data_IF_250852984838
#
_entry.id   IF_250852984838
#
_cell.length_a   1.000
_cell.length_b   1.000
_cell.length_c   1.000
_cell.angle_alpha   90.00
_cell.angle_beta   90.00
_cell.angle_gamma   90.00
#
_symmetry.space_group_name_H-M   'P 1'
#
loop_
_entity.id
_entity.type
_entity.pdbx_description
1 polymer ?
#
# COMPACT_ATOMS: atom_id res chain seq x y z
N UNK A 1 8.45 29.59 5.81
CA UNK A 1 8.55 29.08 4.40
C UNK A 1 7.73 28.82 3.34
N UNK A 2 8.08 29.55 2.18
CA UNK A 2 7.25 29.68 1.56
C UNK A 2 6.40 28.30 1.13
N UNK A 3 5.51 28.05 0.80
CA UNK A 3 4.77 26.79 0.03
C UNK A 3 5.51 26.35 -1.17
N UNK A 4 6.23 24.99 -1.30
CA UNK A 4 6.83 24.48 -2.61
C UNK A 4 5.73 24.47 -3.19
N UNK A 5 5.10 24.85 -4.42
CA UNK A 5 4.21 24.24 -5.55
C UNK A 5 5.16 23.44 -6.72
N UNK A 6 4.24 22.41 -6.79
CA UNK A 6 4.75 21.27 -7.93
C UNK A 6 3.71 21.81 -8.93
N UNK A 7 3.66 21.80 -10.18
CA UNK A 7 2.82 21.76 -10.95
C UNK A 7 3.26 20.78 -12.55
N UNK A 8 1.96 20.12 -12.63
CA UNK A 8 2.23 19.07 -13.86
C UNK A 8 1.52 19.40 -15.24
N UNK A 9 1.58 19.92 -16.27
CA UNK A 9 1.19 20.66 -17.10
C UNK A 9 1.14 19.88 -18.14
N UNK A 10 0.25 19.98 -19.31
CA UNK A 10 -0.20 19.11 -20.44
C UNK A 10 -0.17 17.49 -20.51
N UNK A 11 -1.20 17.61 -19.63
CA UNK A 11 -1.16 15.91 -19.19
C UNK A 11 -3.08 15.62 -19.82
N UNK A 12 -2.91 14.42 -19.76
CA UNK A 12 -4.16 13.85 -20.17
C UNK A 12 -4.98 13.44 -18.58
N UNK A 13 -5.58 13.91 -17.77
CA UNK A 13 -6.03 13.63 -16.95
C UNK A 13 -6.69 12.66 -16.23
N UNK A 14 -6.90 11.65 -16.04
CA UNK A 14 -8.04 10.98 -15.16
C UNK A 14 -8.24 11.41 -13.95
N UNK A 15 -9.71 11.66 -14.12
CA UNK A 15 -10.77 12.35 -12.96
C UNK A 15 -11.58 11.46 -12.99
N UNK A 16 -12.21 11.31 -11.47
CA UNK A 16 -13.57 10.83 -11.40
C UNK A 16 -14.66 11.02 -12.48
N UNK A 17 -14.47 12.36 -13.04
CA UNK A 17 -15.71 12.81 -13.97
C UNK A 17 -15.93 12.32 -15.10
N UNK A 18 -14.61 11.99 -15.94
CA UNK A 18 -13.58 11.61 -16.95
C UNK A 18 -12.20 12.51 -17.43
N UNK A 19 -12.17 11.87 -18.57
CA UNK A 19 -10.88 12.56 -18.84
C UNK A 19 -10.55 14.08 -19.20
N UNK A 20 -9.98 14.94 -18.42
CA UNK A 20 -9.70 16.23 -18.70
C UNK A 20 -8.41 16.37 -19.90
N UNK A 21 -8.73 16.72 -21.17
CA UNK A 21 -7.68 17.01 -22.15
C UNK A 21 -6.88 18.16 -21.63
N UNK A 22 -5.20 18.49 -21.98
CA UNK A 22 -4.89 19.28 -21.81
C UNK A 22 -5.24 19.90 -20.02
N UNK A 23 -4.84 19.19 -19.15
CA UNK A 23 -5.09 18.97 -17.54
C UNK A 23 -3.78 19.69 -17.06
N UNK A 24 -4.17 20.51 -15.95
CA UNK A 24 -3.18 20.51 -14.98
C UNK A 24 -3.19 20.30 -13.38
N UNK A 25 -2.39 19.95 -12.90
CA UNK A 25 -2.54 19.04 -11.34
C UNK A 25 -1.61 20.06 -10.42
N UNK A 26 -1.97 20.80 -9.74
CA UNK A 26 -1.51 21.56 -8.65
C UNK A 26 -1.38 20.85 -7.64
N UNK A 27 0.13 20.93 -6.95
CA UNK A 27 0.13 20.11 -5.78
C UNK A 27 1.15 21.10 -4.76
N UNK A 28 0.95 21.39 -3.34
CA UNK A 28 1.44 21.95 -2.48
C UNK A 28 1.67 21.25 -1.29
N UNK A 29 2.65 20.94 -0.77
CA UNK A 29 2.94 20.67 0.56
C UNK A 29 2.44 18.87 0.10
N UNK A 30 2.99 18.25 -0.47
CA UNK A 30 2.82 16.94 -1.04
C UNK A 30 1.25 16.77 -1.53
N UNK A 31 -0.07 17.60 -1.33
CA UNK A 31 -1.52 17.52 -1.95
C UNK A 31 -1.38 17.86 -2.95
N UNK A 32 -2.77 17.54 -3.69
CA UNK A 32 -3.17 18.08 -4.70
C UNK A 32 -4.33 18.92 -4.38
N UNK A 33 -3.82 20.06 -4.87
CA UNK A 33 -5.05 21.34 -4.20
C UNK A 33 -5.81 21.95 -5.50
N UNK A 34 -5.45 21.28 -6.65
CA UNK A 34 -6.34 21.51 -7.93
C UNK A 34 -6.17 20.62 -9.34
N UNK A 35 -7.12 20.51 -9.94
CA UNK A 35 -6.89 19.95 -11.01
C UNK A 35 -8.15 21.15 -12.02
N UNK A 36 -7.08 21.62 -12.93
CA UNK A 36 -8.08 22.02 -13.77
C UNK A 36 -8.05 22.15 -15.74
N UNK A 37 -8.57 22.39 -16.17
CA UNK A 37 -7.91 22.56 -17.73
C UNK A 37 -7.56 23.53 -18.04
N UNK A 38 -7.64 24.95 -17.02
CA UNK A 38 -7.30 26.47 -17.28
C UNK A 38 -6.04 26.70 -16.75
N UNK A 39 -5.20 27.12 -17.68
CA UNK A 39 -3.88 27.53 -17.41
C UNK A 39 -4.13 28.81 -16.70
N UNK A 40 -3.32 27.82 -15.12
CA UNK A 40 -2.87 28.85 -13.95
C UNK A 40 -1.73 29.02 -13.54
N UNK A 41 -1.46 30.45 -13.37
CA UNK A 41 0.07 30.84 -13.78
C UNK A 41 0.49 30.67 -11.91
N UNK A 42 1.37 30.19 -11.39
CA UNK A 42 1.96 30.05 -10.27
C UNK A 42 3.00 30.39 -10.05
N UNK A 43 3.72 31.15 -9.64
CA UNK A 43 4.82 32.08 -10.05
C UNK A 43 5.98 31.02 -8.80
N UNK A 44 7.18 30.75 -9.44
CA UNK A 44 7.89 29.34 -8.59
C UNK A 44 7.68 28.36 -8.42
N UNK A 45 6.35 27.67 -8.62
CA UNK A 45 6.48 26.67 -8.99
C UNK A 45 7.35 25.39 -9.74
N UNK A 46 8.08 24.58 -9.68
CA UNK A 46 8.28 23.27 -10.27
C UNK A 46 7.55 22.74 -11.13
N UNK A 47 7.67 22.58 -12.36
CA UNK A 47 6.75 22.35 -13.39
C UNK A 47 7.43 20.43 -13.89
N UNK A 48 6.70 19.92 -14.29
CA UNK A 48 6.45 18.72 -14.72
C UNK A 48 5.60 18.65 -15.49
N UNK A 49 6.09 18.78 -17.40
CA UNK A 49 5.71 18.44 -18.60
C UNK A 49 5.09 16.97 -18.98
N UNK A 50 4.27 16.74 -18.91
CA UNK A 50 3.46 15.66 -19.10
C UNK A 50 3.83 15.53 -21.10
N UNK A 51 3.70 16.01 -21.54
CA UNK A 51 3.95 16.00 -22.70
C UNK A 51 2.66 15.04 -23.53
N UNK A 52 1.49 16.00 -23.12
CA UNK A 52 0.49 14.96 -23.39
C UNK A 52 0.29 13.68 -23.32
N UNK A 53 1.32 13.12 -22.54
CA UNK A 53 0.57 11.45 -21.69
C UNK A 53 -0.15 11.93 -20.85
N UNK A 54 -1.02 10.30 -20.01
CA UNK A 54 -1.85 9.84 -19.48
C UNK A 54 -1.03 10.41 -17.69
N UNK A 55 -1.72 11.23 -16.66
CA UNK A 55 -1.67 11.25 -15.69
C UNK A 55 -2.96 10.91 -15.01
N UNK A 56 -2.92 9.49 -13.69
CA UNK A 56 -3.97 9.37 -13.24
C UNK A 56 -3.31 9.05 -11.75
N UNK A 57 -4.48 8.96 -10.87
CA UNK A 57 -4.43 8.60 -9.15
C UNK A 57 -3.20 7.37 -9.57
N UNK A 58 -2.20 6.80 -8.87
CA UNK A 58 -1.82 5.68 -8.71
C UNK A 58 -2.43 4.95 -8.05
N UNK A 59 -1.90 3.27 -8.21
CA UNK A 59 -2.87 2.35 -7.81
C UNK A 59 -2.77 2.13 -6.49
N UNK A 60 -4.25 1.72 -5.53
CA UNK A 60 -3.66 1.56 -3.96
C UNK A 60 -3.45 -0.09 -3.93
N UNK A 61 -2.90 -1.10 -3.82
CA UNK A 61 -2.47 -2.68 -3.96
C UNK A 61 -3.27 -2.99 -2.10
N UNK A 62 -4.66 -3.44 -2.25
CA UNK A 62 -4.82 -3.82 -0.83
C UNK A 62 -4.24 -5.19 -0.16
N UNK A 63 -3.89 -6.13 -1.43
CA UNK A 63 -3.40 -7.51 -0.97
C UNK A 63 -2.48 -7.67 -1.73
N UNK A 64 -1.14 -8.09 -1.70
CA UNK A 64 -0.07 -8.60 -2.15
C UNK A 64 1.07 -9.09 -1.49
N UNK A 65 1.70 -10.52 -1.65
CA UNK A 65 2.41 -11.49 -1.02
C UNK A 65 3.86 -11.21 -1.07
N UNK A 66 4.19 -10.43 -2.08
CA UNK A 66 5.97 -10.26 -2.74
C UNK A 66 5.98 -9.53 -4.12
N UNK A 67 7.28 -9.68 -4.20
CA UNK A 67 7.59 -9.35 -5.79
C UNK A 67 9.09 -8.60 -5.82
N UNK A 68 9.43 -8.73 -7.44
CA UNK A 68 10.81 -9.01 -7.53
C UNK A 68 11.62 -9.91 -6.78
N UNK A 69 11.15 -11.23 -6.65
CA UNK A 69 12.00 -12.18 -5.97
C UNK A 69 12.05 -12.20 -4.61
N UNK A 70 11.51 -11.75 -3.45
CA UNK A 70 11.28 -11.49 -2.64
C UNK A 70 9.52 -11.70 -2.07
N UNK A 71 9.15 -12.09 -0.58
CA UNK A 71 7.95 -12.57 0.10
C UNK A 71 7.86 -11.45 1.66
N UNK A 72 6.71 -10.95 1.73
CA UNK A 72 6.94 -10.28 3.00
C UNK A 72 6.83 -11.10 4.19
N UNK A 73 6.77 -12.30 3.94
CA UNK A 73 7.39 -13.39 4.94
C UNK A 73 8.51 -13.34 5.36
N UNK A 74 9.33 -13.12 4.58
CA UNK A 74 10.75 -12.84 4.66
C UNK A 74 11.45 -11.84 6.01
N UNK A 75 10.43 -10.84 6.55
CA UNK A 75 10.74 -10.12 7.39
C UNK A 75 11.80 -8.93 7.61
N UNK A 76 12.23 -8.78 6.26
CA UNK A 76 13.15 -8.15 6.42
C UNK A 76 13.63 -7.11 5.93
N UNK A 77 13.52 -5.82 6.18
CA UNK A 77 13.58 -4.22 5.72
C UNK A 77 14.03 -4.57 4.09
N UNK A 78 14.98 -5.27 3.83
CA UNK A 78 15.37 -5.17 2.36
C UNK A 78 14.97 -5.97 1.59
N UNK A 79 13.96 -6.89 2.21
CA UNK A 79 12.48 -7.65 1.15
C UNK A 79 11.33 -6.45 1.06
N UNK A 80 10.98 -6.07 2.04
CA UNK A 80 9.87 -4.92 2.14
C UNK A 80 10.47 -3.95 1.24
N UNK A 81 11.85 -3.14 1.38
CA UNK A 81 11.98 -2.03 0.33
C UNK A 81 11.97 -2.71 -1.02
N UNK A 82 12.27 -3.66 -1.40
CA UNK A 82 12.83 -4.62 -2.71
C UNK A 82 11.25 -4.87 -3.63
N UNK A 83 10.28 -4.91 -3.01
CA UNK A 83 8.65 -5.01 -3.25
C UNK A 83 8.17 -3.74 -3.48
N UNK A 84 8.55 -2.71 -2.74
CA UNK A 84 7.52 -1.70 -2.72
C UNK A 84 7.77 -0.88 -3.78
N UNK A 85 9.40 -1.08 -3.79
CA UNK A 85 10.11 -0.06 -5.64
C UNK A 85 9.49 -1.14 -6.69
N UNK A 86 9.35 -2.53 -6.69
CA UNK A 86 9.31 -3.13 -8.19
C UNK A 86 7.65 -2.62 -8.30
N UNK A 87 7.14 -2.66 -7.28
CA UNK A 87 5.53 -2.61 -7.13
C UNK A 87 5.20 -0.86 -7.86
N UNK A 88 5.83 0.17 -7.21
CA UNK A 88 6.14 1.40 -7.47
C UNK A 88 6.43 1.84 -9.03
N UNK A 89 7.38 0.97 -9.68
CA UNK A 89 7.42 1.00 -10.76
C UNK A 89 6.55 0.34 -11.78
N UNK A 90 5.74 -0.36 -11.35
CA UNK A 90 4.48 -0.47 -11.90
C UNK A 90 2.80 0.29 -12.06
N UNK A 91 3.34 1.78 -11.27
CA UNK A 91 2.24 2.47 -11.10
C UNK A 91 1.64 1.99 -9.78
N UNK A 92 1.83 0.95 -8.57
CA UNK A 92 1.19 1.36 -7.36
C UNK A 92 2.12 2.32 -6.72
N UNK A 93 0.97 3.08 -6.26
CA UNK A 93 1.46 3.85 -5.07
C UNK A 93 1.81 4.34 -3.59
N UNK A 94 0.38 3.29 -3.57
CA UNK A 94 0.22 2.63 -1.83
C UNK A 94 -0.04 1.27 -2.42
N UNK A 95 0.47 -0.23 -0.79
CA UNK A 95 -0.04 -1.11 -1.01
C UNK A 95 -0.38 -1.56 0.47
N UNK A 96 -0.55 -2.37 0.85
CA UNK A 96 -0.34 -3.37 2.58
C UNK A 96 -0.07 -5.00 1.90
N UNK A 97 1.33 -4.59 2.85
CA UNK A 97 2.02 -6.32 2.74
C UNK A 97 1.23 -7.18 3.18
N UNK A 98 0.76 -7.93 2.58
CA UNK A 98 -0.11 -9.36 3.46
C UNK A 98 0.98 -10.69 3.69
N UNK A 99 0.54 -10.71 4.86
CA UNK A 99 1.28 -12.34 5.22
C UNK A 99 0.10 -13.31 5.45
N UNK A 100 0.61 -14.31 4.32
CA UNK A 100 -0.16 -15.67 4.41
C UNK A 100 0.05 -16.53 5.81
N UNK A 101 -0.67 -17.34 5.93
CA UNK A 101 -0.91 -18.30 7.60
C UNK A 101 0.92 -18.70 7.28
N UNK A 102 1.35 -18.48 8.64
CA UNK A 102 2.68 -18.70 8.93
C UNK A 102 2.98 -18.54 10.81
N UNK A 103 4.02 -19.25 11.14
CA UNK A 103 4.47 -18.93 12.63
C UNK A 103 3.60 -17.76 13.00
N UNK A 104 3.15 -17.41 14.36
CA UNK A 104 2.69 -16.23 15.21
C UNK A 104 3.77 -15.34 15.30
N UNK A 105 5.32 -15.89 15.59
CA UNK A 105 6.26 -14.88 15.84
C UNK A 105 6.83 -14.35 14.40
N UNK A 106 6.47 -15.31 12.99
CA UNK A 106 6.85 -14.18 12.17
C UNK A 106 5.60 -12.92 12.18
N UNK A 107 4.56 -12.95 12.17
CA UNK A 107 3.45 -11.97 12.45
C UNK A 107 4.01 -10.45 13.33
N UNK A 108 4.70 -11.04 14.42
CA UNK A 108 5.54 -10.23 15.58
C UNK A 108 6.38 -9.63 14.92
N UNK A 109 7.20 -10.19 14.07
CA UNK A 109 8.67 -9.24 13.55
C UNK A 109 8.03 -8.94 12.34
N UNK A 110 6.89 -9.15 11.66
CA UNK A 110 6.75 -8.47 10.41
C UNK A 110 5.70 -7.35 10.90
N UNK A 111 5.18 -6.99 11.96
CA UNK A 111 4.95 -6.03 12.54
C UNK A 111 5.44 -5.19 12.90
N UNK A 112 7.09 -5.51 13.42
CA UNK A 112 8.63 -4.27 14.11
C UNK A 112 8.96 -3.97 12.53
N UNK A 113 9.03 -4.87 11.45
CA UNK A 113 9.27 -4.49 10.37
C UNK A 113 8.92 -3.17 9.77
N UNK A 114 7.42 -3.98 9.06
CA UNK A 114 6.48 -2.70 9.11
C UNK A 114 6.16 -1.22 9.44
N UNK A 115 6.21 -1.52 10.72
CA UNK A 115 6.38 -0.03 11.23
C UNK A 115 7.73 0.47 11.30
N UNK A 116 9.13 -0.02 10.80
CA UNK A 116 10.27 0.52 11.08
C UNK A 116 10.07 0.99 9.23
N UNK A 117 9.63 0.94 8.60
CA UNK A 117 9.68 1.16 7.15
C UNK A 117 8.47 2.21 7.19
N UNK A 118 7.63 1.88 7.63
CA UNK A 118 6.33 3.18 7.70
C UNK A 118 7.12 4.61 8.46
N UNK A 119 8.01 4.16 9.15
CA UNK A 119 8.58 5.41 9.99
C UNK A 119 9.97 5.89 9.28
N UNK A 120 10.52 5.15 8.06
CA UNK A 120 11.50 5.33 7.37
C UNK A 120 11.81 4.57 5.88
N UNK A 121 10.63 5.34 5.70
CA UNK A 121 10.33 5.26 3.70
C UNK A 121 11.05 5.49 2.68
N UNK A 122 11.68 4.75 2.24
CA UNK A 122 12.44 5.01 1.09
C UNK A 122 11.44 4.97 -0.26
N UNK A 123 12.22 5.40 -1.38
CA UNK A 123 11.70 5.21 -2.97
C UNK A 123 11.05 3.81 -2.90
N UNK A 124 9.52 3.97 -2.97
CA UNK A 124 8.77 2.82 -3.71
C UNK A 124 7.12 3.47 -3.26
N UNK A 125 6.31 2.30 -3.44
CA UNK A 125 5.09 2.18 -3.01
C UNK A 125 4.86 2.12 -1.31
N UNK A 126 4.00 3.30 -0.85
CA UNK A 126 4.17 3.59 0.59
C UNK A 126 3.44 2.77 0.85
N UNK A 127 3.75 2.16 2.40
CA UNK A 127 2.88 1.38 2.88
C UNK A 127 2.20 1.77 4.21
N UNK A 128 0.75 1.31 3.84
CA UNK A 128 -0.32 1.71 4.39
C UNK A 128 -0.30 1.16 5.60
N UNK A 129 -0.02 -0.11 6.03
CA UNK A 129 -0.30 -1.03 6.81
C UNK A 129 0.18 -2.06 6.58
N UNK A 130 0.07 -3.42 7.63
CA UNK A 130 0.13 -4.98 7.01
C UNK A 130 -1.45 -5.46 7.28
N UNK A 131 -1.29 -6.20 6.40
CA UNK A 131 -2.49 -7.12 6.02
C UNK A 131 -2.30 -8.84 6.73
N UNK A 132 -3.11 -8.84 7.50
CA UNK A 132 -2.52 -10.66 7.93
C UNK A 132 -3.99 -11.34 7.26
N UNK A 133 -3.27 -12.21 6.26
CA UNK A 133 -4.15 -13.12 6.12
C UNK A 133 -3.62 -15.00 6.25
N UNK A 134 -4.55 -15.08 6.94
CA UNK A 134 -4.23 -16.41 7.84
C UNK A 134 -4.10 -15.94 8.98
N UNK A 135 -3.68 -17.16 9.93
CA UNK A 135 -3.91 -18.66 10.55
C UNK A 135 -5.42 -18.92 11.06
N UNK A 136 -5.93 -17.92 10.69
CA UNK A 136 -7.68 -18.89 11.41
C UNK A 136 -8.77 -18.37 10.04
N UNK A 137 -7.98 -19.64 9.54
CA UNK A 137 -8.92 -19.83 8.00
C UNK A 137 -9.52 -21.24 8.12
N UNK A 138 -10.93 -21.49 7.38
CA UNK A 138 -11.20 -23.13 7.26
C UNK A 138 -10.44 -23.82 6.64
N UNK A 139 -9.86 -25.04 7.39
CA UNK A 139 -9.00 -25.72 7.07
C UNK A 139 -9.82 -25.99 5.16
N UNK A 140 -10.74 -26.61 5.00
CA UNK A 140 -11.22 -26.78 3.97
C UNK A 140 -11.42 -25.78 2.53
N UNK A 141 -11.12 -24.61 3.19
CA UNK A 141 -11.06 -23.72 1.78
C UNK A 141 -9.60 -22.46 1.87
N UNK A 142 -8.39 -23.30 2.67
CA UNK A 142 -7.41 -22.99 2.69
C UNK A 142 -6.84 -22.30 1.76
N UNK A 143 -7.04 -22.88 0.54
CA UNK A 143 -6.22 -22.58 -0.84
C UNK A 143 -5.19 -22.97 -0.72
N UNK A 144 -3.87 -22.20 -1.05
CA UNK A 144 -2.51 -22.21 -1.26
C UNK A 144 -1.96 -21.91 0.24
N UNK A 145 -2.80 -22.08 1.11
CA UNK A 145 -2.20 -21.59 2.71
C UNK A 145 -1.64 -22.90 3.28
N UNK A 146 -0.37 -22.74 4.10
CA UNK A 146 0.26 -23.93 4.44
C UNK A 146 -0.64 -24.24 5.98
N UNK A 147 -1.18 -25.76 5.39
CA UNK A 147 -2.17 -26.16 6.60
C UNK A 147 -1.77 -26.55 8.26
N UNK A 148 0.17 -26.38 8.10
CA UNK A 148 0.35 -26.30 9.59
C UNK A 148 -0.03 -25.32 10.42
N UNK A 149 -0.59 -24.36 9.38
CA UNK A 149 -0.65 -22.69 10.81
C UNK A 149 -2.19 -21.92 10.55
N UNK A 150 -2.47 -23.42 9.63
CA UNK A 150 -4.43 -22.98 10.01
C UNK A 150 -4.81 -23.39 11.39
N UNK A 151 -5.55 -22.67 12.18
CA UNK A 151 -6.14 -23.47 13.46
C UNK A 151 -7.26 -22.31 13.51
N UNK A 152 -8.40 -22.94 14.72
CA UNK A 152 -9.14 -22.56 15.09
C UNK A 152 -9.06 -20.95 15.90
N UNK A 153 -9.62 -19.81 15.92
CA UNK A 153 -9.32 -18.49 16.91
C UNK A 153 -8.76 -18.60 18.26
N UNK A 154 -8.14 -18.26 18.45
CA UNK A 154 -7.82 -17.80 19.42
C UNK A 154 -7.83 -16.69 20.08
N UNK A 155 -8.94 -15.75 21.10
CA UNK A 155 -9.45 -14.69 21.38
C UNK A 155 -8.09 -13.97 22.16
N UNK A 156 -7.00 -14.97 22.95
CA UNK A 156 -6.09 -14.26 23.91
C UNK A 156 -4.79 -13.85 22.66
N UNK A 157 -4.41 -14.17 22.05
CA UNK A 157 -3.71 -14.75 20.69
C UNK A 157 -3.94 -13.21 19.75
N UNK A 158 -4.95 -13.56 19.26
CA UNK A 158 -5.13 -12.50 18.03
C UNK A 158 -6.02 -11.10 19.02
N UNK A 159 -6.31 -11.37 20.45
CA UNK A 159 -6.58 -9.59 21.01
C UNK A 159 -5.25 -9.12 21.61
N UNK A 160 -3.74 -9.70 21.85
CA UNK A 160 -2.94 -9.50 22.24
C UNK A 160 -1.86 -9.15 20.81
N UNK A 161 -2.15 -9.61 19.37
CA UNK A 161 -1.48 -9.29 18.05
C UNK A 161 -2.46 -7.83 18.12
N UNK A 162 -3.57 -8.08 17.92
CA UNK A 162 -4.15 -6.84 16.95
C UNK A 162 -4.38 -5.75 18.07
N UNK A 163 -3.99 -5.62 19.82
CA UNK A 163 -3.37 -4.79 20.12
C UNK A 163 -2.16 -4.54 20.35
N UNK A 164 -1.05 -4.79 19.98
CA UNK A 164 0.30 -4.50 20.18
C UNK A 164 0.46 -3.43 19.11
N UNK A 165 -0.53 -3.15 18.33
CA UNK A 165 0.25 -1.81 17.11
C UNK A 165 -1.15 -1.56 16.52
N UNK A 166 -0.55 -0.11 15.85
CA UNK A 166 -1.42 0.43 15.21
C UNK A 166 -1.26 0.27 13.42
N UNK A 167 -0.18 -0.57 12.82
CA UNK A 167 -0.17 -0.94 11.83
C UNK A 167 -0.68 -2.21 11.28
N UNK A 168 -1.27 -2.79 12.01
CA UNK A 168 -2.48 -4.12 11.30
C UNK A 168 -3.85 -3.06 10.89
N UNK A 169 -4.04 -3.13 9.64
CA UNK A 169 -5.54 -2.39 9.22
C UNK A 169 -6.52 -3.61 8.63
N UNK A 170 -6.31 -4.19 7.24
CA UNK A 170 -6.89 -5.59 7.06
C UNK A 170 -6.52 -6.75 7.81
N UNK A 171 -7.63 -7.12 8.07
CA UNK A 171 -7.95 -9.22 8.21
C UNK A 171 -8.41 -9.33 7.58
N UNK A 172 -7.93 -10.48 7.18
CA UNK A 172 -8.45 -11.73 5.98
C UNK A 172 -9.32 -12.81 7.07
N UNK A 173 -10.30 -12.78 7.11
CA UNK A 173 -10.69 -14.54 7.74
C UNK A 173 -12.09 -14.91 6.25
N UNK A 174 -11.57 -15.23 5.41
CA UNK A 174 -12.73 -15.45 4.59
C UNK A 174 -12.55 -17.25 4.45
N UNK A 175 -13.77 -16.84 4.36
CA UNK A 175 -14.37 -18.68 4.58
C UNK A 175 -14.46 -19.41 6.17
N UNK A 176 -14.43 -18.46 6.69
CA UNK A 176 -14.50 -18.82 8.63
C UNK A 176 -16.44 -19.35 8.40
N UNK A 177 -16.51 -20.35 8.82
CA UNK A 177 -17.99 -21.11 8.93
C UNK A 177 -19.04 -19.40 9.80
N UNK A 178 -20.32 -19.18 9.38
CA UNK A 178 -20.64 -17.77 9.42
C UNK A 178 -21.11 -17.37 11.17
N UNK A 179 -20.60 -18.47 12.03
CA UNK A 179 -21.16 -18.32 13.35
C UNK A 179 -19.71 -19.20 14.10
N UNK A 180 -18.77 -18.64 13.90
CA UNK A 180 -17.51 -19.06 14.42
C UNK A 180 -17.11 -17.65 14.62
#
# INVERSE_FOLDING_TARGET
MESAFLKIINAKVLTPSGLLPNGQIIISDGKIVDITGQNREIPHAEIIDAKGYYVAPGCIDTHVHGGNGHDFTEVTPKAFYAITRAHALQGTTALYPTLAAAPIETFREAIKTCEHIMNHPEQGARIMGLHLEGNYLNMAMKGGQDPNYIYPPDPQEYKELLNSTQCIKPVSYTHLRAHE
#
